data_IF_547448926592
#
_entry.id   IF_547448926592
#
_cell.length_a   1.000
_cell.length_b   1.000
_cell.length_c   1.000
_cell.angle_alpha   90.00
_cell.angle_beta   90.00
_cell.angle_gamma   90.00
#
_symmetry.space_group_name_H-M   'P 1'
#
loop_
_entity.id
_entity.type
_entity.pdbx_description
1 polymer ?
#
# COMPACT_ATOMS: atom_id res chain seq x y z
N UNK A 1 17.23 18.02 -4.89
CA UNK A 1 15.72 18.12 -5.16
C UNK A 1 15.08 16.89 -4.55
N UNK A 2 14.53 17.15 -3.39
CA UNK A 2 13.90 16.27 -1.94
C UNK A 2 12.89 15.16 -3.11
N UNK A 3 13.65 13.89 -3.09
CA UNK A 3 12.66 12.98 -3.65
C UNK A 3 11.36 13.07 -3.07
N UNK A 4 10.65 12.75 -3.57
CA UNK A 4 9.07 12.21 -3.27
C UNK A 4 9.38 10.89 -2.50
N UNK A 5 7.79 10.55 -1.55
CA UNK A 5 7.74 9.64 -0.45
C UNK A 5 6.46 8.82 -1.23
N UNK A 6 6.91 7.54 -1.10
CA UNK A 6 5.83 6.31 -1.06
C UNK A 6 5.02 6.32 0.31
N UNK A 7 3.85 6.36 0.65
CA UNK A 7 3.26 5.39 1.46
C UNK A 7 2.47 4.80 1.33
N UNK A 8 3.02 3.31 1.72
CA UNK A 8 2.34 1.71 1.54
C UNK A 8 1.36 1.77 2.83
N UNK A 9 0.01 1.68 2.65
CA UNK A 9 -0.75 2.08 4.01
C UNK A 9 -1.78 0.48 4.03
N UNK A 10 -1.53 0.34 4.82
CA UNK A 10 -2.24 -1.14 5.02
C UNK A 10 -3.62 -1.36 5.91
N UNK A 11 -4.62 -1.74 5.57
CA UNK A 11 -5.82 -0.64 6.61
C UNK A 11 -5.77 -2.06 7.41
N UNK A 12 -6.40 -1.42 8.64
CA UNK A 12 -6.17 -2.26 10.09
C UNK A 12 -7.77 -1.68 10.86
N UNK A 13 -8.49 -1.49 9.72
CA UNK A 13 -10.15 -1.90 10.23
C UNK A 13 -9.98 -3.17 10.46
N UNK A 14 -11.64 -3.02 11.51
CA UNK A 14 -11.87 -4.15 12.26
C UNK A 14 -11.78 -5.59 11.51
N UNK A 15 -12.68 -5.26 10.08
CA UNK A 15 -12.64 -6.70 9.16
C UNK A 15 -11.15 -7.05 8.25
N UNK A 16 -10.45 -6.00 8.39
CA UNK A 16 -8.92 -6.74 8.13
C UNK A 16 -8.07 -6.71 8.82
N UNK A 17 -8.47 -7.26 10.08
CA UNK A 17 -7.56 -7.12 11.36
C UNK A 17 -6.72 -8.46 11.84
N UNK A 18 -7.86 -9.40 11.20
CA UNK A 18 -7.07 -11.28 11.59
C UNK A 18 -6.25 -11.42 10.07
N UNK A 19 -5.68 -10.74 9.12
CA UNK A 19 -4.92 -10.38 8.38
C UNK A 19 -4.19 -9.50 8.40
N UNK A 20 -4.41 -7.92 9.23
CA UNK A 20 -3.64 -7.25 8.77
C UNK A 20 -1.55 -7.26 8.69
N UNK A 21 -1.28 -8.49 9.80
CA UNK A 21 -0.29 -8.66 10.04
C UNK A 21 0.34 -9.44 9.33
N UNK A 22 -0.02 -10.57 8.58
CA UNK A 22 0.46 -11.40 7.72
C UNK A 22 0.56 -10.19 5.55
N UNK A 23 -0.45 -9.27 5.80
CA UNK A 23 -0.13 -8.08 4.69
C UNK A 23 1.27 -7.73 4.74
N UNK A 24 1.23 -7.22 5.91
CA UNK A 24 2.49 -5.91 6.50
C UNK A 24 4.01 -6.87 6.52
N UNK A 25 3.89 -8.01 7.05
CA UNK A 25 4.68 -8.72 6.87
C UNK A 25 5.33 -9.04 5.19
N UNK A 26 4.41 -9.48 4.39
CA UNK A 26 4.42 -9.51 3.19
C UNK A 26 5.26 -8.53 2.48
N UNK A 27 4.88 -7.18 2.87
CA UNK A 27 4.75 -6.29 2.31
C UNK A 27 5.94 -5.79 2.86
N UNK A 28 6.75 -5.71 3.82
CA UNK A 28 8.43 -5.71 4.48
C UNK A 28 8.94 -5.74 3.15
N UNK A 29 8.95 -6.71 2.77
CA UNK A 29 10.28 -7.28 2.03
C UNK A 29 10.33 -6.40 0.63
N UNK A 30 8.86 -6.23 -0.24
CA UNK A 30 8.89 -4.87 -0.79
C UNK A 30 9.40 -3.38 -1.08
N UNK A 31 8.65 -3.01 0.90
CA UNK A 31 9.80 -1.69 1.31
C UNK A 31 10.72 -1.71 1.30
N UNK A 32 11.30 -2.25 1.58
CA UNK A 32 13.20 -3.01 1.86
C UNK A 32 13.85 -2.34 0.39
N UNK A 33 13.12 -2.98 -0.56
CA UNK A 33 13.95 -2.59 -1.84
C UNK A 33 13.51 -1.80 -2.42
N UNK A 34 12.52 -0.86 -2.04
CA UNK A 34 12.01 0.18 -2.40
C UNK A 34 12.47 1.86 -1.50
N UNK A 35 13.36 2.50 -2.56
CA UNK A 35 14.38 3.61 -1.46
C UNK A 35 13.13 4.39 -1.81
N UNK A 36 12.55 5.64 -0.52
CA UNK A 36 11.97 6.34 -0.23
C UNK A 36 10.63 5.99 -0.13
N UNK A 37 10.31 4.90 -0.17
CA UNK A 37 9.00 3.94 0.50
C UNK A 37 8.83 3.97 1.98
N UNK A 38 7.02 4.01 2.85
CA UNK A 38 7.18 3.60 3.82
C UNK A 38 5.89 2.96 4.42
N UNK A 39 6.29 1.62 5.18
CA UNK A 39 4.95 0.92 5.42
C UNK A 39 4.56 1.12 6.35
N UNK A 40 3.12 1.86 6.16
CA UNK A 40 2.04 2.35 7.79
C UNK A 40 0.97 1.09 7.63
N UNK A 41 0.48 0.91 9.05
CA UNK A 41 -0.44 0.53 9.44
C UNK A 41 -1.57 1.49 9.36
N UNK A 42 -2.85 1.72 9.37
CA UNK A 42 -3.49 2.91 9.27
C UNK A 42 -4.76 2.13 9.80
N UNK A 43 -5.96 3.18 9.97
CA UNK A 43 -7.30 3.23 10.52
C UNK A 43 -7.75 2.56 9.00
N UNK A 44 -9.06 2.58 9.49
CA UNK A 44 -9.85 2.04 7.96
C UNK A 44 -9.86 3.01 6.45
N UNK A 45 -9.42 2.23 5.33
CA UNK A 45 -9.22 3.54 4.49
C UNK A 45 -10.55 3.75 4.03
N UNK A 46 -11.59 3.59 4.12
CA UNK A 46 -12.98 3.63 3.83
C UNK A 46 -13.42 2.57 3.07
N UNK A 47 -14.23 3.15 1.68
CA UNK A 47 -15.36 1.80 1.32
C UNK A 47 -14.40 0.75 0.16
N UNK A 48 -14.95 -0.71 0.92
CA UNK A 48 -14.04 -1.40 0.19
C UNK A 48 -14.64 -1.95 -1.20
N UNK A 49 -13.43 -1.68 -1.80
CA UNK A 49 -13.82 -1.46 -3.40
C UNK A 49 -14.02 -3.15 -3.80
N UNK A 50 -15.02 -3.39 -3.48
CA UNK A 50 -14.89 -5.42 -3.88
C UNK A 50 -14.98 -5.89 -2.72
N UNK A 51 -13.68 -5.15 -1.74
CA UNK A 51 -13.47 -6.18 -0.33
C UNK A 51 -14.73 -6.64 0.25
N UNK A 52 -15.47 -6.64 -0.02
CA UNK A 52 -17.64 -7.32 0.33
C UNK A 52 -16.98 -8.19 1.43
N UNK A 53 -16.28 -8.96 1.24
CA UNK A 53 -16.14 -10.28 2.58
C UNK A 53 -14.98 -11.19 2.88
N UNK A 54 -14.16 -11.04 1.99
CA UNK A 54 -12.69 -11.61 2.18
C UNK A 54 -11.40 -11.07 2.33
N UNK A 55 -11.27 -9.58 2.47
CA UNK A 55 -9.33 -9.16 2.39
C UNK A 55 -9.46 -7.62 3.36
N UNK A 56 -8.38 -7.61 3.00
CA UNK A 56 -7.50 -6.48 3.96
C UNK A 56 -7.11 -5.27 2.35
N UNK A 57 -7.62 -3.93 2.70
CA UNK A 57 -7.23 -3.29 1.74
C UNK A 57 -5.53 -2.55 1.74
N UNK A 58 -5.16 -2.45 0.52
CA UNK A 58 -3.45 -1.91 0.81
C UNK A 58 -3.60 -0.69 -0.58
N UNK A 59 -3.40 0.60 0.09
CA UNK A 59 -3.24 1.79 -0.49
C UNK A 59 -1.86 2.15 -0.56
N UNK A 60 -1.49 2.50 -2.38
CA UNK A 60 -0.42 3.15 -1.72
C UNK A 60 -0.24 5.35 -2.69
N UNK A 61 -0.03 5.77 -1.64
CA UNK A 61 0.26 7.42 -1.70
C UNK A 61 1.29 7.91 -1.77
N UNK A 62 1.95 8.12 -3.07
CA UNK A 62 2.79 9.42 -3.47
C UNK A 62 2.56 10.74 -3.35
N UNK A 63 3.67 11.14 -2.18
CA UNK A 63 3.97 12.48 -2.53
C UNK A 63 5.12 13.08 -2.86
N UNK A 64 4.90 14.20 -3.22
CA UNK A 64 6.44 15.59 -3.32
C UNK A 64 7.08 15.57 -2.23
N UNK A 65 7.89 16.21 -2.24
CA UNK A 65 8.30 16.79 -1.26
C UNK A 65 8.50 17.58 -0.56
N UNK A 66 6.76 18.60 -0.64
CA UNK A 66 6.08 19.21 0.00
C UNK A 66 5.03 18.79 0.80
N UNK A 67 5.33 17.20 0.85
CA UNK A 67 3.76 16.47 1.37
C UNK A 67 2.72 16.42 0.60
N UNK A 68 2.72 17.04 -0.74
CA UNK A 68 1.48 17.13 -1.37
C UNK A 68 1.33 15.97 -2.00
N UNK A 69 -0.13 15.12 -2.38
CA UNK A 69 -0.31 13.90 -3.25
C UNK A 69 -0.04 14.01 -4.47
N UNK A 70 0.70 13.65 -5.37
CA UNK A 70 1.36 13.53 -6.48
C UNK A 70 -0.10 13.17 -7.35
N UNK A 71 -0.38 12.02 -6.78
CA UNK A 71 -1.50 11.42 -7.44
C UNK A 71 -2.93 11.13 -6.62
N UNK A 72 -4.03 10.37 -7.33
CA UNK A 72 -5.12 10.08 -6.28
C UNK A 72 -4.43 8.34 -6.34
N UNK A 73 -4.63 8.54 -4.93
CA UNK A 73 -3.81 6.53 -3.97
C UNK A 73 -4.19 5.58 -4.51
N UNK A 74 -3.30 4.49 -4.92
CA UNK A 74 -3.74 3.12 -5.83
C UNK A 74 -4.03 2.27 -4.78
N UNK A 75 -5.00 1.40 -5.00
CA UNK A 75 -5.38 0.63 -4.04
C UNK A 75 -5.87 -0.80 -4.85
N UNK A 76 -5.54 -1.61 -3.66
CA UNK A 76 -5.64 -3.26 -4.05
C UNK A 76 -6.31 -3.82 -2.88
N UNK A 77 -7.03 -4.87 -3.14
CA UNK A 77 -8.01 -5.66 -2.09
C UNK A 77 -7.08 -6.56 -1.75
N UNK A 78 -6.77 -7.51 -1.03
CA UNK A 78 -6.42 -8.55 -0.61
C UNK A 78 -7.34 -10.19 -0.95
N UNK A 79 -8.02 -9.90 -1.70
CA UNK A 79 -8.73 -10.71 -2.08
C UNK A 79 -7.96 -12.04 -3.38
N UNK A 80 -6.58 -11.16 -3.40
CA UNK A 80 -6.01 -11.59 -4.44
C UNK A 80 -4.82 -12.06 -3.30
N UNK A 81 -4.19 -13.21 -3.92
CA UNK A 81 -3.32 -14.34 -2.53
C UNK A 81 -2.36 -13.00 -2.48
N UNK A 82 -1.60 -13.29 -0.86
CA UNK A 82 -0.30 -12.38 -0.29
C UNK A 82 0.55 -11.93 -1.42
N UNK A 83 0.77 -13.25 -2.50
CA UNK A 83 1.74 -12.66 -3.30
C UNK A 83 1.36 -11.90 -4.24
N UNK A 84 0.35 -12.07 -4.92
CA UNK A 84 -0.08 -11.11 -5.28
C UNK A 84 -0.43 -9.94 -5.08
N UNK A 85 -1.14 -9.82 -4.06
CA UNK A 85 -0.61 -8.48 -3.32
C UNK A 85 0.73 -7.73 -3.53
N UNK A 86 1.81 -8.36 -2.97
CA UNK A 86 2.96 -8.10 -3.20
C UNK A 86 3.70 -7.45 -4.67
N UNK A 87 3.57 -8.45 -5.26
CA UNK A 87 3.78 -8.37 -6.61
C UNK A 87 2.72 -6.97 -7.41
N UNK A 88 2.11 -6.40 -7.05
CA UNK A 88 1.20 -5.48 -7.74
C UNK A 88 1.62 -3.99 -6.89
N UNK A 89 1.57 -4.30 -5.43
CA UNK A 89 2.30 -3.10 -4.71
C UNK A 89 3.98 -2.63 -5.29
N UNK A 90 4.73 -3.86 -5.19
CA UNK A 90 5.94 -4.02 -5.76
C UNK A 90 6.37 -3.26 -7.14
N UNK A 91 5.23 -3.50 -8.31
CA UNK A 91 4.97 -2.83 -9.64
C UNK A 91 4.38 -1.39 -9.33
N UNK A 92 4.30 -1.25 -8.51
CA UNK A 92 3.27 0.55 -8.38
C UNK A 92 4.65 1.30 -7.63
N UNK A 93 5.45 0.65 -6.71
CA UNK A 93 6.46 1.51 -6.44
C UNK A 93 7.66 1.65 -7.68
N UNK A 94 7.73 0.81 -8.33
CA UNK A 94 8.83 0.71 -9.39
C UNK A 94 8.56 1.79 -10.51
N UNK A 95 6.95 1.67 -10.60
CA UNK A 95 6.49 2.39 -11.69
C UNK A 95 6.39 4.00 -11.54
N UNK A 96 6.82 4.58 -10.19
CA UNK A 96 6.68 5.39 -9.80
C UNK A 96 8.07 6.63 -9.78
N UNK A 97 9.07 5.61 -10.21
CA UNK A 97 10.63 5.67 -10.02
C UNK A 97 10.92 6.49 -11.37
N UNK A 98 10.09 6.26 -12.00
CA UNK A 98 10.62 6.85 -13.69
C UNK A 98 10.25 8.09 -14.02
N UNK A 99 11.10 9.14 -14.35
CA UNK A 99 11.07 10.24 -14.08
C UNK A 99 10.09 10.86 -15.53
#
# INVERSE_FOLDING_TARGET
>A
MSAGHDYVLVCGGERCAARTDEVVDALRAVVRVAPHSVLIRTACLGPCRGAQQEGCEVAVQSVDASGQARRRPRRVGTRLSTPAVRARVARWLLEVDRP
#
